data_IF_093981045551
#
_entry.id   IF_093981045551
#
_cell.length_a   1.000
_cell.length_b   1.000
_cell.length_c   1.000
_cell.angle_alpha   90.00
_cell.angle_beta   90.00
_cell.angle_gamma   90.00
#
_symmetry.space_group_name_H-M   'P 1'
#
loop_
_entity.id
_entity.type
_entity.pdbx_description
1 polymer ?
#
# COMPACT_ATOMS: atom_id res chain seq x y z
N UNK A 1 0.55 -1.75 22.16
CA UNK A 1 0.73 -0.12 21.75
C UNK A 1 -0.95 0.19 21.90
N UNK A 2 -0.92 1.03 23.03
CA UNK A 2 -2.86 1.73 23.75
C UNK A 2 -2.29 3.23 22.86
N UNK A 3 -3.80 3.55 22.35
CA UNK A 3 -3.84 4.63 22.04
C UNK A 3 -4.18 5.63 23.21
N UNK A 4 -3.64 6.16 23.49
CA UNK A 4 -4.20 7.00 24.89
C UNK A 4 -4.85 8.79 24.17
N UNK A 5 -5.40 9.00 24.33
CA UNK A 5 -7.17 10.08 23.85
C UNK A 5 -6.33 11.16 22.57
N UNK A 6 -7.20 11.22 22.06
CA UNK A 6 -8.04 12.82 21.59
C UNK A 6 -8.14 13.94 22.61
N UNK A 7 -6.85 14.81 22.70
CA UNK A 7 -7.55 16.21 23.37
C UNK A 7 -7.15 17.17 22.13
N UNK A 8 -8.20 17.99 22.05
CA UNK A 8 -8.49 19.56 21.24
C UNK A 8 -7.30 20.21 20.18
N UNK A 9 -5.96 19.49 20.16
CA UNK A 9 -5.15 19.68 19.66
C UNK A 9 -4.78 18.59 18.69
N UNK A 10 -4.59 18.76 17.68
CA UNK A 10 -4.21 17.38 16.41
C UNK A 10 -3.35 16.77 16.86
N UNK A 11 -2.66 15.44 18.16
CA UNK A 11 -1.87 15.29 18.50
C UNK A 11 -2.22 13.50 18.60
N UNK A 12 -1.74 12.84 18.66
CA UNK A 12 -1.62 11.54 18.31
C UNK A 12 -0.35 11.30 19.27
N UNK A 13 -0.71 10.31 20.70
CA UNK A 13 -0.05 10.04 21.88
C UNK A 13 0.22 8.44 21.36
N UNK A 14 1.39 7.88 21.81
CA UNK A 14 1.71 6.96 21.18
C UNK A 14 2.98 6.26 22.51
N UNK A 15 2.42 5.90 23.99
CA UNK A 15 3.15 5.30 24.97
C UNK A 15 3.91 4.15 24.87
N UNK A 16 5.28 4.35 24.71
CA UNK A 16 6.45 3.40 24.78
C UNK A 16 6.37 3.21 26.33
N UNK A 17 7.64 2.22 26.74
CA UNK A 17 8.06 2.13 28.08
C UNK A 17 8.72 2.84 29.17
N UNK A 18 8.01 4.25 29.64
CA UNK A 18 8.91 5.19 30.24
C UNK A 18 8.72 6.40 29.50
N UNK A 19 8.34 6.62 27.86
CA UNK A 19 8.13 7.67 27.44
C UNK A 19 6.85 8.11 26.39
N UNK A 20 6.15 8.90 25.98
CA UNK A 20 5.16 9.06 25.11
C UNK A 20 5.61 9.96 23.88
N UNK A 21 5.57 9.49 22.91
CA UNK A 21 5.57 10.09 21.44
C UNK A 21 4.18 11.02 21.21
N UNK A 22 4.23 12.63 21.05
CA UNK A 22 3.41 13.40 20.18
C UNK A 22 3.76 13.55 18.62
N UNK A 23 2.63 13.09 18.38
CA UNK A 23 2.56 13.23 16.47
C UNK A 23 1.93 14.21 15.86
N UNK A 24 2.03 14.57 14.88
CA UNK A 24 0.81 15.40 14.21
C UNK A 24 0.15 14.51 13.41
N UNK A 25 -0.76 14.92 12.54
CA UNK A 25 -2.22 14.29 11.88
C UNK A 25 -1.48 13.52 10.74
N UNK A 26 -0.45 13.37 10.24
CA UNK A 26 0.04 12.36 9.72
C UNK A 26 0.78 11.62 10.26
N UNK A 27 0.79 11.46 11.92
CA UNK A 27 2.01 10.60 12.66
C UNK A 27 3.90 11.13 12.47
N UNK A 28 3.98 12.70 11.51
CA UNK A 28 5.04 13.04 12.18
C UNK A 28 5.12 13.40 13.81
N UNK A 29 6.16 12.78 14.25
CA UNK A 29 6.61 12.41 15.96
C UNK A 29 7.36 13.63 15.82
N UNK A 30 6.19 15.01 16.98
CA UNK A 30 7.23 16.22 17.07
C UNK A 30 7.63 16.93 18.26
N UNK A 31 7.21 15.75 19.31
CA UNK A 31 7.94 15.50 20.47
C UNK A 31 7.72 14.09 21.13
N UNK A 32 8.74 14.08 21.97
CA UNK A 32 8.86 12.94 23.17
C UNK A 32 9.15 13.41 24.27
N UNK A 33 8.37 12.65 25.47
CA UNK A 33 7.93 13.56 26.81
C UNK A 33 8.15 12.04 27.62
N UNK A 34 9.07 12.40 29.31
CA UNK A 34 8.57 11.30 29.85
C UNK A 34 7.09 11.19 30.05
N UNK A 35 7.35 10.13 30.07
CA UNK A 35 5.17 9.64 30.70
C UNK A 35 4.51 9.96 31.81
N UNK A 36 5.48 9.99 33.10
CA UNK A 36 5.29 9.82 34.43
C UNK A 36 5.84 11.57 35.02
N UNK A 37 7.21 11.83 34.57
CA UNK A 37 7.18 13.50 34.49
C UNK A 37 6.96 14.41 33.92
N UNK A 38 6.69 14.47 32.13
CA UNK A 38 5.98 15.50 31.32
C UNK A 38 7.21 16.14 30.81
N UNK A 39 8.75 15.88 31.20
CA UNK A 39 9.90 16.07 30.81
C UNK A 39 10.04 15.92 29.36
N UNK A 40 10.01 16.73 28.37
CA UNK A 40 10.94 17.05 27.18
C UNK A 40 11.57 16.39 27.08
N UNK A 41 11.93 15.26 26.56
CA UNK A 41 13.18 14.49 26.16
C UNK A 41 13.79 14.32 24.83
N UNK A 42 12.88 14.86 23.71
CA UNK A 42 13.15 15.33 22.52
C UNK A 42 12.74 15.96 21.72
N UNK A 43 12.75 16.88 20.95
CA UNK A 43 11.68 18.21 19.99
C UNK A 43 12.21 17.86 18.22
N UNK A 44 11.42 17.43 17.66
CA UNK A 44 11.74 17.92 16.41
C UNK A 44 11.16 18.76 15.11
N UNK A 45 11.73 19.53 14.59
CA UNK A 45 10.70 20.39 13.92
C UNK A 45 11.26 19.54 12.24
N UNK A 46 10.44 19.41 11.44
CA UNK A 46 10.44 19.34 9.92
C UNK A 46 9.86 20.35 9.40
N UNK A 47 10.40 20.58 7.82
CA UNK A 47 9.68 20.78 6.95
C UNK A 47 8.34 20.14 6.44
N UNK A 48 7.92 20.95 5.56
CA UNK A 48 6.36 19.97 4.42
C UNK A 48 6.52 18.91 4.21
N UNK A 49 8.04 18.55 3.38
CA UNK A 49 8.66 17.31 3.19
C UNK A 49 9.06 16.28 3.98
N UNK A 50 9.57 16.58 5.04
CA UNK A 50 9.81 15.97 6.42
C UNK A 50 11.51 15.97 6.43
N UNK A 51 11.76 17.02 5.80
CA UNK A 51 13.61 17.46 6.16
C UNK A 51 13.42 18.00 7.71
N UNK A 52 14.31 17.48 8.46
CA UNK A 52 14.36 18.04 9.90
C UNK A 52 14.96 19.28 10.19
N UNK A 53 14.47 20.03 10.81
CA UNK A 53 14.93 21.71 10.39
C UNK A 53 16.27 21.91 11.60
N UNK A 54 15.54 20.77 12.75
CA UNK A 54 16.09 20.82 14.46
C UNK A 54 15.96 19.59 14.61
N UNK A 55 17.06 18.98 15.32
CA UNK A 55 16.51 18.05 16.31
C UNK A 55 17.04 18.27 17.79
N UNK A 56 16.74 18.49 19.05
CA UNK A 56 17.69 18.65 19.99
C UNK A 56 17.91 17.12 20.55
N UNK A 57 18.09 16.25 19.95
CA UNK A 57 18.33 14.75 20.97
C UNK A 57 18.46 13.50 19.80
N UNK A 58 19.39 14.10 19.01
CA UNK A 58 19.74 13.06 17.40
C UNK A 58 19.70 11.80 17.16
N UNK A 59 18.88 10.74 17.15
CA UNK A 59 18.89 9.23 17.22
C UNK A 59 18.67 8.81 19.13
N UNK A 60 17.70 9.35 19.69
CA UNK A 60 17.10 8.95 20.89
C UNK A 60 16.06 8.29 20.32
N UNK A 61 15.52 8.54 19.44
CA UNK A 61 14.68 7.26 18.72
C UNK A 61 14.39 7.01 17.15
N UNK A 62 14.16 6.15 16.64
CA UNK A 62 14.19 6.17 14.97
C UNK A 62 13.06 6.37 14.35
N UNK A 63 11.45 6.67 15.11
CA UNK A 63 10.35 7.41 14.27
C UNK A 63 10.31 8.62 14.22
N UNK A 64 10.05 9.19 13.06
CA UNK A 64 10.29 10.84 12.21
C UNK A 64 9.05 11.11 11.13
N UNK A 65 9.06 11.62 10.20
CA UNK A 65 8.28 11.94 9.10
C UNK A 65 7.28 11.27 8.71
N UNK A 66 6.11 11.45 9.29
CA UNK A 66 4.58 10.60 8.91
C UNK A 66 4.88 9.32 9.56
N UNK A 67 5.36 8.93 10.88
CA UNK A 67 5.59 7.99 11.34
C UNK A 67 6.54 6.86 11.10
N UNK A 68 7.23 7.07 9.57
CA UNK A 68 8.31 6.77 9.30
C UNK A 68 9.30 6.31 9.66
N UNK A 69 10.67 5.46 9.50
CA UNK A 69 11.81 4.76 10.14
C UNK A 69 12.75 6.21 10.20
N UNK A 70 12.93 7.38 10.79
CA UNK A 70 13.87 7.85 10.01
C UNK A 70 16.01 7.61 10.27
N UNK A 71 16.31 7.23 9.37
CA UNK A 71 17.64 7.16 9.74
C UNK A 71 19.10 8.79 9.02
N UNK A 72 19.54 8.59 10.51
CA UNK A 72 20.06 9.95 10.75
C UNK A 72 21.45 10.36 10.26
N UNK A 73 22.07 8.76 9.45
CA UNK A 73 22.89 8.65 8.87
C UNK A 73 23.24 8.88 7.08
N UNK A 74 21.66 8.31 6.90
CA UNK A 74 21.59 8.72 5.34
C UNK A 74 20.74 9.82 4.98
N UNK A 75 19.77 10.43 5.92
CA UNK A 75 18.90 11.26 5.61
C UNK A 75 17.37 10.70 5.37
N UNK A 76 17.42 9.70 4.93
CA UNK A 76 16.13 8.71 4.75
C UNK A 76 15.07 8.39 5.27
N UNK A 77 14.41 7.81 5.35
CA UNK A 77 13.20 7.60 5.95
C UNK A 77 12.55 6.21 4.88
N UNK A 78 12.93 5.54 6.16
CA UNK A 78 11.84 3.97 5.66
C UNK A 78 10.54 4.14 5.94
N UNK A 79 10.00 3.61 5.19
CA UNK A 79 7.71 2.92 4.86
C UNK A 79 8.06 1.92 4.56
N UNK A 80 7.88 0.87 5.52
CA UNK A 80 7.45 -0.47 5.21
C UNK A 80 8.72 -0.95 3.95
N UNK A 81 8.50 -1.05 2.70
CA UNK A 81 9.42 -1.86 1.76
C UNK A 81 10.22 -0.39 0.80
N UNK A 82 10.04 1.03 0.85
CA UNK A 82 10.18 2.07 0.29
C UNK A 82 11.32 3.22 1.30
N UNK A 83 12.57 3.24 0.52
CA UNK A 83 13.08 4.28 1.94
C UNK A 83 12.84 5.62 0.49
N UNK A 84 12.04 6.56 1.73
CA UNK A 84 11.72 8.14 1.31
C UNK A 84 12.97 9.02 1.22
N UNK A 85 13.21 10.16 0.35
CA UNK A 85 14.05 11.06 0.36
C UNK A 85 13.61 12.64 0.97
N UNK A 86 13.79 13.10 1.43
CA UNK A 86 12.95 14.06 2.38
C UNK A 86 14.00 15.60 1.30
N UNK A 87 14.48 15.31 1.14
CA UNK A 87 15.51 16.43 0.42
C UNK A 87 14.91 16.88 -0.62
N UNK A 88 15.01 15.42 -1.90
CA UNK A 88 14.01 15.94 -2.95
C UNK A 88 13.07 15.46 -2.96
N UNK A 89 11.93 14.97 -1.70
CA UNK A 89 10.42 15.02 -1.57
C UNK A 89 10.07 13.41 -2.59
N UNK A 90 10.69 12.03 -2.94
CA UNK A 90 10.14 11.67 -3.27
C UNK A 90 10.98 10.02 -3.15
N UNK A 91 9.93 9.29 -3.44
CA UNK A 91 10.69 7.55 -3.01
C UNK A 91 11.99 7.81 -4.15
N UNK A 92 12.99 6.76 -3.40
CA UNK A 92 14.10 6.42 -3.82
C UNK A 92 14.24 5.15 -4.96
N UNK A 93 12.93 4.29 -4.80
CA UNK A 93 12.65 3.25 -5.67
C UNK A 93 11.51 3.64 -6.55
N UNK A 94 11.54 3.38 -7.71
CA UNK A 94 10.58 3.54 -8.80
C UNK A 94 8.93 2.65 -7.69
N UNK A 95 7.75 3.53 -8.11
CA UNK A 95 6.74 2.47 -7.85
C UNK A 95 6.85 1.48 -8.10
N UNK A 96 6.06 0.71 -7.49
CA UNK A 96 5.69 -0.86 -8.44
C UNK A 96 4.77 -0.79 -8.72
N UNK A 97 3.66 -0.08 -9.09
CA UNK A 97 2.26 0.24 -9.91
C UNK A 97 2.71 0.91 -10.67
N UNK A 98 3.80 1.89 -10.79
CA UNK A 98 3.68 2.54 -12.00
C UNK A 98 3.08 3.65 -12.32
N UNK A 99 2.84 3.99 -12.92
CA UNK A 99 1.94 5.37 -13.61
C UNK A 99 0.02 5.59 -13.41
N UNK A 100 0.25 3.64 -12.52
CA UNK A 100 -1.35 3.97 -12.26
C UNK A 100 -1.60 4.22 -10.95
N UNK A 101 -0.28 4.72 -9.90
CA UNK A 101 -0.73 5.55 -8.52
C UNK A 101 -1.40 6.71 -8.67
N UNK A 102 -2.21 6.84 -9.89
CA UNK A 102 -2.98 8.33 -10.65
C UNK A 102 -1.67 9.19 -10.40
N UNK A 103 -0.20 9.14 -10.39
CA UNK A 103 0.77 10.23 -10.97
C UNK A 103 1.26 9.85 -12.00
N UNK A 104 1.74 10.16 -12.89
CA UNK A 104 2.80 10.64 -13.81
C UNK A 104 4.08 10.37 -13.63
N UNK A 105 4.57 10.54 -12.38
CA UNK A 105 5.91 10.36 -11.72
C UNK A 105 5.98 9.37 -10.79
N UNK A 106 6.58 8.09 -11.24
CA UNK A 106 6.64 6.78 -10.67
C UNK A 106 7.50 6.83 -9.34
N UNK A 107 8.31 8.05 -8.96
CA UNK A 107 8.85 8.27 -7.89
C UNK A 107 8.24 9.43 -6.94
N UNK A 108 7.27 10.10 -7.43
CA UNK A 108 6.52 10.61 -6.44
C UNK A 108 5.63 10.37 -5.58
N UNK A 109 6.06 11.07 -4.29
CA UNK A 109 5.23 10.88 -2.95
C UNK A 109 4.15 11.68 -2.70
N UNK A 110 2.91 10.76 -2.74
CA UNK A 110 1.66 11.17 -2.39
C UNK A 110 1.02 12.06 -3.45
N UNK A 111 1.34 12.35 -4.63
CA UNK A 111 1.13 13.73 -5.18
C UNK A 111 1.69 14.66 -5.06
N UNK A 112 2.62 14.72 -4.69
CA UNK A 112 3.51 16.10 -4.07
C UNK A 112 2.57 16.77 -2.86
N UNK A 113 1.60 16.20 -2.00
CA UNK A 113 0.46 16.52 -1.46
C UNK A 113 1.57 15.98 0.01
N UNK A 114 2.66 16.43 0.74
CA UNK A 114 3.06 15.47 1.70
C UNK A 114 2.53 16.46 3.14
N UNK A 115 1.39 17.48 3.06
CA UNK A 115 0.83 18.13 4.02
C UNK A 115 -0.09 17.05 4.22
N UNK A 116 -1.42 17.00 3.19
CA UNK A 116 -2.45 16.30 3.86
C UNK A 116 -2.68 14.71 3.25
N UNK A 117 -1.37 13.92 3.26
CA UNK A 117 -1.59 12.60 2.35
C UNK A 117 -0.44 11.80 3.01
N UNK A 118 -0.80 10.96 3.07
CA UNK A 118 0.59 9.88 3.80
C UNK A 118 0.65 8.22 3.13
N UNK A 119 1.85 7.91 2.62
CA UNK A 119 2.03 6.74 2.27
C UNK A 119 2.84 5.68 3.18
N UNK A 120 1.90 5.32 4.24
CA UNK A 120 1.92 3.94 5.85
C UNK A 120 3.28 3.05 5.37
N UNK A 121 3.44 2.57 4.34
CA UNK A 121 3.77 1.07 3.92
C UNK A 121 4.54 1.61 2.91
N UNK A 122 4.64 2.50 1.78
CA UNK A 122 5.18 2.01 0.38
C UNK A 122 4.65 1.14 -0.16
N UNK A 123 3.58 0.69 -0.15
CA UNK A 123 2.96 -0.83 -0.56
C UNK A 123 1.40 -0.57 -1.14
N UNK A 124 1.28 -1.09 -2.20
CA UNK A 124 -0.31 -1.28 -2.79
C UNK A 124 -0.77 -2.77 -2.82
N UNK A 125 -1.73 -3.16 -2.83
CA UNK A 125 -2.38 -4.23 -3.50
C UNK A 125 -3.58 -3.54 -4.78
N UNK A 126 -3.13 -3.59 -5.71
CA UNK A 126 -4.26 -3.36 -6.30
C UNK A 126 -5.26 -4.24 -7.10
N UNK A 127 -6.63 -3.81 -7.26
CA UNK A 127 -7.64 -4.96 -7.72
C UNK A 127 -8.28 -4.75 -9.26
N UNK A 128 -7.47 -5.87 -9.71
CA UNK A 128 -7.45 -5.45 -11.67
C UNK A 128 -8.78 -6.02 -12.29
N UNK A 129 -9.59 -5.46 -13.00
CA UNK A 129 -10.60 -6.07 -13.24
C UNK A 129 -10.53 -5.92 -15.15
N UNK A 130 -10.43 -6.66 -15.73
CA UNK A 130 -10.36 -7.23 -17.47
C UNK A 130 -12.06 -6.69 -18.11
N UNK A 131 -12.41 -6.21 -18.38
CA UNK A 131 -13.51 -5.76 -19.63
C UNK A 131 -13.38 -5.76 -20.94
N UNK A 132 -14.58 -6.78 -21.49
CA UNK A 132 -14.34 -7.35 -22.40
C UNK A 132 -14.77 -5.75 -23.71
N UNK A 133 -14.86 -6.09 -24.74
CA UNK A 133 -14.83 -4.99 -25.85
C UNK A 133 -16.58 -4.65 -25.83
N UNK A 134 -17.37 -5.28 -25.53
CA UNK A 134 -18.93 -5.08 -24.76
C UNK A 134 -18.99 -4.35 -23.39
N UNK A 135 -17.53 -4.18 -22.75
CA UNK A 135 -18.15 -3.40 -21.41
C UNK A 135 -18.04 -4.45 -20.45
N UNK A 136 -18.35 -6.11 -20.11
CA UNK A 136 -18.84 -6.53 -19.11
C UNK A 136 -17.57 -6.89 -18.81
N UNK A 137 -17.01 -7.24 -17.23
CA UNK A 137 -16.13 -7.56 -16.42
C UNK A 137 -15.88 -8.36 -16.53
N UNK A 138 -15.13 -9.10 -17.31
CA UNK A 138 -14.62 -10.79 -18.11
C UNK A 138 -13.87 -11.30 -16.87
N UNK A 139 -12.90 -10.73 -16.22
CA UNK A 139 -11.51 -11.53 -15.73
C UNK A 139 -11.26 -10.36 -14.33
N UNK A 140 -10.90 -10.96 -13.41
CA UNK A 140 -10.35 -10.44 -12.54
C UNK A 140 -9.01 -10.87 -11.46
N UNK A 141 -8.20 -9.52 -11.15
CA UNK A 141 -6.49 -10.24 -11.12
C UNK A 141 -6.28 -9.26 -9.74
N UNK A 142 -5.02 -10.15 -9.45
CA UNK A 142 -4.97 -9.23 -8.60
C UNK A 142 -3.87 -8.76 -8.21
N UNK A 143 -2.79 -7.34 -8.30
CA UNK A 143 -1.39 -7.05 -8.11
C UNK A 143 -0.96 -6.83 -6.41
N UNK A 144 0.06 -7.20 -5.75
CA UNK A 144 0.73 -7.36 -4.75
C UNK A 144 1.69 -6.81 -4.84
N UNK A 145 2.24 -5.48 -4.43
CA UNK A 145 3.54 -4.88 -4.70
C UNK A 145 4.77 -5.18 -3.91
N UNK A 146 4.63 -6.22 -3.08
CA UNK A 146 5.36 -7.20 -2.39
C UNK A 146 4.54 -8.46 -2.17
N UNK A 147 4.31 -9.04 -3.01
CA UNK A 147 3.97 -10.27 -2.82
C UNK A 147 4.93 -11.66 -2.99
N UNK A 148 5.56 -11.20 -3.45
CA UNK A 148 7.11 -12.24 -3.62
C UNK A 148 7.94 -12.71 -2.58
N UNK A 149 8.31 -13.72 -2.01
CA UNK A 149 9.34 -14.07 -1.08
C UNK A 149 10.82 -13.57 -0.80
N UNK A 150 11.10 -13.03 -2.12
CA UNK A 150 12.06 -11.86 -1.97
C UNK A 150 11.46 -10.46 -1.81
N UNK A 151 10.27 -9.95 -1.99
CA UNK A 151 9.95 -8.52 -1.47
C UNK A 151 10.01 -8.22 -2.45
N UNK A 152 9.59 -8.56 -3.98
CA UNK A 152 9.43 -8.16 -4.95
C UNK A 152 7.51 -8.03 -5.21
N UNK A 153 7.51 -7.71 -6.36
CA UNK A 153 5.61 -7.46 -6.97
C UNK A 153 5.39 -9.11 -7.44
N UNK A 154 3.91 -8.94 -7.24
CA UNK A 154 3.66 -10.24 -7.86
C UNK A 154 1.95 -10.02 -8.08
N UNK A 155 1.43 -10.55 -9.50
CA UNK A 155 0.11 -10.28 -10.06
C UNK A 155 -0.23 -11.69 -10.22
N UNK A 156 -1.18 -11.84 -8.98
CA UNK A 156 -1.77 -13.12 -9.12
C UNK A 156 -3.57 -13.26 -10.22
N UNK A 157 -3.41 -14.29 -11.15
CA UNK A 157 -4.23 -13.98 -12.62
C UNK A 157 -4.89 -15.07 -12.45
N UNK A 158 -5.49 -15.68 -11.73
CA UNK A 158 -6.31 -16.83 -11.11
C UNK A 158 -7.43 -16.82 -12.60
N UNK A 159 -6.99 -18.17 -13.40
CA UNK A 159 -7.53 -18.51 -14.79
C UNK A 159 -7.46 -17.90 -16.09
N UNK A 160 -6.42 -16.41 -15.92
CA UNK A 160 -5.77 -15.62 -16.82
C UNK A 160 -5.24 -15.68 -17.68
N UNK A 161 -5.33 -15.08 -18.91
CA UNK A 161 -4.07 -15.76 -19.72
C UNK A 161 -2.53 -15.52 -19.18
N UNK A 162 -2.59 -14.06 -18.92
CA UNK A 162 -1.05 -13.36 -18.50
C UNK A 162 -0.32 -13.97 -17.81
N UNK A 163 -0.74 -15.21 -17.00
CA UNK A 163 0.41 -15.60 -16.37
C UNK A 163 0.65 -16.93 -17.36
N UNK A 164 0.30 -17.41 -17.79
CA UNK A 164 0.41 -18.65 -18.78
C UNK A 164 1.20 -17.92 -20.27
N UNK A 165 1.03 -17.16 -20.82
CA UNK A 165 2.01 -16.59 -21.66
C UNK A 165 3.20 -15.52 -21.21
N UNK A 166 3.36 -14.92 -19.86
CA UNK A 166 4.40 -14.91 -19.30
C UNK A 166 5.50 -16.01 -18.53
N UNK A 167 5.55 -16.89 -19.37
CA UNK A 167 6.15 -18.15 -18.61
C UNK A 167 7.12 -18.34 -19.36
N UNK A 168 8.31 -17.15 -19.89
CA UNK A 168 9.57 -17.37 -20.18
C UNK A 168 10.42 -17.09 -19.05
N UNK A 169 10.43 -17.58 -17.69
CA UNK A 169 10.97 -17.17 -16.67
C UNK A 169 10.66 -16.58 -15.78
N UNK A 170 9.52 -16.79 -15.53
CA UNK A 170 8.59 -15.24 -14.08
C UNK A 170 7.49 -15.36 -14.05
N UNK A 171 6.55 -16.44 -14.24
CA UNK A 171 5.75 -17.17 -14.00
C UNK A 171 5.77 -18.46 -13.03
N UNK A 172 4.62 -18.39 -12.23
CA UNK A 172 4.96 -19.81 -11.29
C UNK A 172 3.36 -20.01 -11.12
N UNK A 173 2.73 -20.99 -12.71
CA UNK A 173 0.79 -20.98 -12.15
C UNK A 173 0.52 -20.24 -12.34
N UNK A 174 -0.38 -19.40 -11.74
CA UNK A 174 -1.19 -18.26 -11.62
C UNK A 174 -0.68 -16.91 -11.11
N UNK A 175 0.69 -17.08 -10.74
CA UNK A 175 1.26 -15.67 -10.47
C UNK A 175 2.71 -15.44 -11.64
N UNK A 176 2.58 -14.27 -11.57
CA UNK A 176 3.73 -13.36 -12.19
C UNK A 176 4.48 -12.54 -11.23
N UNK A 177 5.58 -12.86 -11.50
CA UNK A 177 6.62 -12.09 -10.37
C UNK A 177 7.93 -10.95 -10.90
N UNK A 178 8.32 -10.23 -10.25
CA UNK A 178 9.05 -9.67 -10.60
C UNK A 178 8.94 -8.34 -11.37
N UNK A 179 9.88 -8.59 -12.27
CA UNK A 179 10.21 -7.52 -13.62
C UNK A 179 8.98 -7.53 -14.55
N UNK A 180 8.10 -8.85 -14.24
CA UNK A 180 6.63 -9.18 -15.30
C UNK A 180 5.78 -9.10 -14.70
N UNK A 181 5.73 -9.11 -13.02
CA UNK A 181 4.62 -8.51 -12.31
C UNK A 181 4.31 -7.20 -12.42
N UNK A 182 4.08 -6.04 -13.83
CA UNK A 182 3.73 -4.93 -14.30
C UNK A 182 2.65 -5.23 -14.79
N UNK A 183 1.70 -3.74 -14.17
CA UNK A 183 0.42 -3.71 -13.96
C UNK A 183 0.22 -2.96 -15.20
N UNK A 184 1.06 -2.11 -16.16
CA UNK A 184 0.90 -1.69 -17.17
C UNK A 184 0.96 -3.13 -18.63
N UNK A 185 1.87 -3.83 -18.36
CA UNK A 185 2.55 -5.28 -19.05
C UNK A 185 1.34 -5.53 -19.23
N UNK A 186 0.50 -6.14 -17.94
CA UNK A 186 -0.89 -6.82 -17.87
C UNK A 186 -1.95 -6.04 -18.56
N UNK A 187 -2.54 -5.09 -18.50
CA UNK A 187 -3.11 -3.90 -19.32
C UNK A 187 -3.05 -4.03 -20.68
N UNK A 188 -1.94 -4.27 -21.09
CA UNK A 188 -1.72 -3.49 -22.40
C UNK A 188 -1.54 -5.04 -22.84
N UNK A 189 -1.45 -5.86 -22.51
CA UNK A 189 -1.53 -8.00 -22.97
C UNK A 189 -3.26 -8.13 -23.08
N UNK A 190 -4.03 -7.58 -22.09
CA UNK A 190 -5.55 -7.55 -22.35
C UNK A 190 -5.92 -7.04 -23.54
N UNK A 191 -5.64 -5.29 -23.54
CA UNK A 191 -5.93 -4.71 -24.75
C UNK A 191 -5.70 -5.20 -26.00
N UNK A 192 -4.22 -5.85 -26.02
CA UNK A 192 -4.13 -6.03 -27.86
C UNK A 192 -4.70 -7.64 -27.97
N UNK A 193 -5.19 -8.16 -26.40
CA UNK A 193 -5.30 -9.74 -26.76
C UNK A 193 -6.64 -9.78 -26.95
N UNK A 194 -7.83 -8.90 -26.57
CA UNK A 194 -9.08 -9.51 -26.72
C UNK A 194 -9.79 -8.23 -27.11
N UNK A 195 -9.41 -6.85 -27.34
CA UNK A 195 -9.51 -5.48 -27.63
C UNK A 195 -9.93 -4.79 -26.15
N UNK A 196 -9.78 -5.38 -24.81
CA UNK A 196 -10.60 -4.97 -23.70
C UNK A 196 -9.45 -3.61 -22.92
N UNK A 197 -10.34 -3.23 -22.19
CA UNK A 197 -10.31 -2.57 -20.92
C UNK A 197 -9.46 -2.57 -19.84
N UNK A 198 -8.79 -2.15 -19.00
CA UNK A 198 -8.46 -3.05 -17.36
C UNK A 198 -8.76 -1.60 -16.54
N UNK A 199 -9.90 -1.93 -15.77
CA UNK A 199 -9.64 -0.80 -14.59
C UNK A 199 -8.95 -1.42 -13.49
N UNK A 200 -8.37 -0.29 -12.75
CA UNK A 200 -7.33 -0.85 -11.70
C UNK A 200 -7.91 -0.18 -10.39
N UNK A 201 -7.86 -0.24 -9.48
CA UNK A 201 -8.58 -0.20 -7.80
C UNK A 201 -7.17 -0.45 -7.11
N UNK A 202 -6.30 0.55 -6.30
CA UNK A 202 -5.66 -0.04 -5.27
C UNK A 202 -6.20 0.84 -3.91
N UNK A 203 -4.97 0.15 -3.35
CA UNK A 203 -5.42 0.47 -1.54
C UNK A 203 -4.05 0.13 -0.96
N UNK A 204 -3.46 1.39 -0.18
CA UNK A 204 -2.63 0.90 0.73
C UNK A 204 -2.68 -0.19 1.80
N UNK A 205 -1.60 -1.54 1.56
CA UNK A 205 -1.63 -2.33 2.29
C UNK A 205 -0.23 -2.11 3.04
N UNK A 206 -0.74 -3.36 4.14
CA UNK A 206 0.59 -3.44 5.29
C UNK A 206 1.35 -4.84 4.98
N UNK A 207 2.54 -4.99 5.12
CA UNK A 207 3.69 -5.67 4.82
C UNK A 207 2.45 -7.32 5.63
N UNK A 208 2.25 -7.14 6.44
CA UNK A 208 1.24 -8.38 7.07
C UNK A 208 0.12 -9.06 5.90
N UNK A 209 -0.45 -7.57 5.43
CA UNK A 209 -1.62 -8.03 5.06
C UNK A 209 -1.73 -8.46 2.87
N UNK A 210 -0.31 -8.10 2.46
CA UNK A 210 0.55 -8.47 1.18
C UNK A 210 0.82 -9.88 1.33
N UNK A 211 1.46 -9.79 2.51
CA UNK A 211 2.33 -11.85 2.88
C UNK A 211 0.95 -12.50 2.84
N UNK A 212 0.02 -12.27 3.49
CA UNK A 212 -1.48 -13.15 3.66
C UNK A 212 -2.01 -13.10 2.50
N UNK A 213 -1.96 -12.28 1.54
CA UNK A 213 -2.70 -12.25 0.43
C UNK A 213 -1.56 -12.91 -0.77
N UNK A 214 -0.11 -12.94 -0.48
CA UNK A 214 -0.14 -14.02 -1.30
C UNK A 214 0.26 -15.52 -1.02
N UNK A 215 0.25 -15.68 0.44
CA UNK A 215 -0.30 -16.86 1.13
C UNK A 215 -1.34 -17.37 1.00
N UNK A 216 -2.66 -16.63 0.51
CA UNK A 216 -3.67 -17.20 -0.06
C UNK A 216 -3.84 -17.26 -1.48
N UNK A 217 -3.06 -16.26 -2.07
CA UNK A 217 -3.19 -16.58 -3.47
C UNK A 217 -1.97 -18.22 -4.24
N UNK A 218 -1.55 -18.50 -3.12
CA UNK A 218 -0.50 -19.77 -3.30
C UNK A 218 -1.54 -20.92 -3.00
N UNK A 219 -2.36 -20.55 -1.77
CA UNK A 219 -3.58 -21.78 -1.47
C UNK A 219 -4.37 -22.08 -2.10
N UNK A 220 -4.76 -20.84 -3.32
CA UNK A 220 -6.13 -20.62 -3.59
C UNK A 220 -5.95 -21.27 -5.09
N UNK A 221 -4.92 -20.94 -5.59
CA UNK A 221 -4.18 -21.44 -6.88
C UNK A 221 -4.97 -20.94 -8.29
N UNK A 222 -5.58 -21.71 -9.00
CA UNK A 222 -6.52 -20.95 -10.43
C UNK A 222 -7.48 -22.27 -9.95
N UNK A 223 -8.58 -21.43 -9.22
CA UNK A 223 -10.12 -21.91 -9.99
C UNK A 223 -10.32 -22.55 -11.24
N UNK A 224 -11.60 -23.12 -11.22
CA UNK A 224 -11.97 -23.13 -12.49
C UNK A 224 -12.14 -21.73 -13.48
N UNK A 225 -12.54 -22.04 -14.94
CA UNK A 225 -12.52 -20.60 -15.53
C UNK A 225 -13.87 -20.50 -15.23
N UNK A 226 -14.33 -18.76 -15.03
CA UNK A 226 -15.29 -18.66 -14.44
C UNK A 226 -14.99 -18.19 -13.07
N UNK A 227 -14.08 -18.33 -12.00
CA UNK A 227 -13.57 -18.41 -10.60
C UNK A 227 -12.85 -17.23 -10.35
N UNK A 228 -12.43 -16.34 -11.09
CA UNK A 228 -11.41 -15.35 -10.91
C UNK A 228 -11.99 -14.50 -10.14
N UNK A 229 -12.71 -13.75 -9.84
CA UNK A 229 -13.33 -12.97 -9.18
C UNK A 229 -13.88 -13.75 -7.63
N UNK A 230 -13.82 -14.75 -7.92
CA UNK A 230 -14.04 -15.73 -6.23
C UNK A 230 -12.67 -15.87 -5.55
N UNK A 231 -11.99 -16.21 -6.54
CA UNK A 231 -10.16 -16.71 -6.18
C UNK A 231 -9.55 -15.10 -5.26
N UNK A 232 -10.01 -14.14 -6.94
CA UNK A 232 -9.37 -12.41 -5.86
C UNK A 232 -10.22 -12.25 -4.55
N UNK A 233 -11.53 -12.51 -4.54
CA UNK A 233 -12.40 -11.63 -3.20
C UNK A 233 -11.88 -12.54 -2.09
N UNK A 234 -11.89 -14.28 -2.22
CA UNK A 234 -11.25 -14.76 -1.40
C UNK A 234 -9.45 -14.55 -0.94
N UNK A 235 -8.70 -14.14 -1.68
CA UNK A 235 -7.67 -13.64 -1.43
C UNK A 235 -7.77 -12.28 -0.37
N UNK A 236 -8.39 -11.44 -0.92
CA UNK A 236 -8.62 -9.64 0.17
C UNK A 236 -9.45 -9.87 0.81
N UNK A 237 -10.44 -10.72 0.97
CA UNK A 237 -11.39 -10.52 1.77
C UNK A 237 -10.95 -11.16 3.40
N UNK A 238 -11.58 -10.26 4.35
CA UNK A 238 -11.84 -9.72 5.63
C UNK A 238 -10.66 -9.18 6.01
N UNK A 239 -9.82 -8.19 4.58
CA UNK A 239 -9.01 -7.18 4.91
C UNK A 239 -9.21 -5.88 5.50
N UNK A 240 -8.48 -5.42 6.14
CA UNK A 240 -8.66 -3.94 6.56
C UNK A 240 -8.49 -2.96 5.23
N UNK A 241 -7.96 -3.23 4.43
CA UNK A 241 -7.73 -2.28 3.58
C UNK A 241 -8.92 -2.25 2.23
N UNK A 242 -9.42 -3.91 2.42
CA UNK A 242 -10.79 -3.95 1.59
C UNK A 242 -12.10 -4.43 2.18
N UNK A 243 -12.67 -3.47 3.16
CA UNK A 243 -13.45 -4.48 4.04
C UNK A 243 -15.05 -4.33 3.60
N UNK A 244 -15.19 -4.16 2.66
CA UNK A 244 -16.29 -4.47 1.92
C UNK A 244 -16.30 -5.59 1.00
N UNK A 245 -14.70 -6.21 0.82
CA UNK A 245 -14.94 -7.35 -0.26
C UNK A 245 -14.93 -9.04 0.41
N UNK A 246 -16.53 -9.02 0.10
CA UNK A 246 -16.97 -10.20 0.67
C UNK A 246 -15.91 -11.93 0.23
N UNK A 247 -15.37 -12.57 0.81
CA UNK A 247 -14.79 -14.09 -0.04
C UNK A 247 -16.28 -14.62 -0.84
N UNK A 248 -15.81 -15.23 -2.13
CA UNK A 248 -16.79 -15.27 -2.65
C UNK A 248 -17.40 -14.51 -3.61
N UNK A 249 -17.28 -13.31 -3.89
CA UNK A 249 -18.25 -12.46 -4.59
C UNK A 249 -17.57 -13.14 -6.37
N UNK A 250 -18.85 -13.21 -6.84
CA UNK A 250 -18.62 -14.35 -7.74
C UNK A 250 -18.44 -13.39 -9.16
N UNK A 251 -19.05 -12.28 -9.36
CA UNK A 251 -19.03 -11.38 -10.47
C UNK A 251 -17.88 -9.95 -10.45
N UNK A 252 -16.75 -10.00 -11.28
CA UNK A 252 -16.13 -8.95 -11.46
C UNK A 252 -16.22 -7.55 -10.98
N UNK A 253 -17.64 -7.41 -11.48
CA UNK A 253 -17.83 -6.19 -11.64
C UNK A 253 -18.54 -5.89 -9.91
N UNK A 254 -19.46 -6.64 -8.97
CA UNK A 254 -19.39 -6.42 -8.04
C UNK A 254 -18.24 -5.93 -6.96
N UNK A 255 -17.31 -7.12 -7.39
CA UNK A 255 -15.67 -6.85 -7.00
C UNK A 255 -15.36 -5.69 -6.90
N UNK A 256 -15.29 -5.13 -8.18
CA UNK A 256 -14.83 -3.93 -8.49
C UNK A 256 -15.71 -2.66 -7.46
N UNK A 257 -16.87 -2.88 -7.50
CA UNK A 257 -17.41 -2.25 -6.71
C UNK A 257 -17.32 -1.82 -5.38
N UNK A 258 -17.16 -3.38 -5.09
CA UNK A 258 -16.72 -3.46 -3.36
C UNK A 258 -15.73 -2.77 -2.74
N UNK A 259 -14.33 -3.04 -3.91
CA UNK A 259 -12.85 -2.69 -4.11
C UNK A 259 -12.86 -1.10 -3.76
N UNK A 260 -13.67 -0.28 -4.56
CA UNK A 260 -13.58 1.18 -5.03
C UNK A 260 -14.34 1.57 -3.57
N UNK A 261 -14.62 0.75 -2.33
CA UNK A 261 -15.90 1.86 -0.84
C UNK A 261 -14.79 1.91 -0.44
N UNK A 262 -14.99 3.27 0.04
CA UNK A 262 -13.82 3.68 1.04
C UNK A 262 -14.70 3.67 2.61
N UNK A 263 -13.97 3.35 3.46
CA UNK A 263 -14.63 3.72 4.82
C UNK A 263 -15.42 5.03 4.88
N UNK A 264 -16.90 5.12 5.18
CA UNK A 264 -17.15 6.26 5.32
C UNK A 264 -16.44 6.22 7.08
N UNK A 265 -15.38 7.40 7.53
CA UNK A 265 -15.95 8.14 8.64
C UNK A 265 -16.90 8.00 9.23
N UNK A 266 -17.70 7.78 10.21
CA UNK A 266 -18.91 8.66 10.94
C UNK A 266 -18.54 9.24 11.68
N UNK A 267 -18.85 10.81 11.26
CA UNK A 267 -17.96 11.84 12.28
C UNK A 267 -19.52 11.69 12.66
N UNK A 268 -19.40 11.03 14.05
CA UNK A 268 -20.82 11.48 15.17
C UNK A 268 -20.46 13.09 15.55
N UNK A 269 -21.58 13.82 15.45
CA UNK A 269 -21.40 15.11 16.10
C UNK A 269 -22.01 14.90 17.35
#
# INVERSE_FOLDING_TARGET
MRVVTKNSNFHIRIALTGNCLDADQLGTVRLVVNSQTGEVKQEIAYDAWGNVLSDTNPGFQPFGFAGGLYDKDTGLVRFGARDYDPQIGRWTAKDPIGFNGGDSNVYGYVGNDPINKIDPFGLETCVLITRDSMGFGGHASLYISRGADNGGPVIYDPSGSYSRQSEKGGAEGHRVYGAKADIQKYANFYKNWDGDSTEITCKNTSISEEKLFHEKAIEFGSGSSFNCAISVSYVIGNSSAFPHVEPGTIFPGNLLRDAKKVVKKVVNK
#
